data_IF_365196287086
#
_entry.id   IF_365196287086
#
_cell.length_a   1.000
_cell.length_b   1.000
_cell.length_c   1.000
_cell.angle_alpha   90.00
_cell.angle_beta   90.00
_cell.angle_gamma   90.00
#
_symmetry.space_group_name_H-M   'P 1'
#
loop_
_entity.id
_entity.type
_entity.pdbx_description
1 polymer ?
#
# COMPACT_ATOMS: atom_id res chain seq x y z
N UNK A 1 -20.81 47.90 13.71
CA UNK A 1 -20.96 49.19 13.07
C UNK A 1 -21.73 48.38 11.71
N UNK A 2 -23.12 48.17 11.25
CA UNK A 2 -23.68 47.28 10.19
C UNK A 2 -23.06 48.75 9.16
N UNK A 3 -22.93 48.01 7.75
CA UNK A 3 -22.44 48.73 6.67
C UNK A 3 -24.00 48.96 5.87
N UNK A 4 -24.28 50.64 5.65
CA UNK A 4 -25.06 50.95 4.47
C UNK A 4 -24.45 50.89 3.35
N UNK A 5 -25.51 50.73 2.17
CA UNK A 5 -25.07 49.86 1.24
C UNK A 5 -25.29 50.82 -0.45
N UNK A 6 -25.39 51.94 -0.43
CA UNK A 6 -25.91 52.34 -1.83
C UNK A 6 -26.47 51.51 -2.55
N UNK A 7 -27.82 52.33 -3.54
CA UNK A 7 -28.73 52.07 -3.83
C UNK A 7 -28.03 51.26 -5.45
N UNK A 8 -26.77 52.22 -6.08
CA UNK A 8 -26.58 51.86 -7.02
C UNK A 8 -25.94 50.53 -6.90
N UNK A 9 -25.39 49.73 -5.92
CA UNK A 9 -24.66 48.52 -5.91
C UNK A 9 -25.63 47.47 -5.64
N UNK A 10 -26.52 47.42 -5.11
CA UNK A 10 -27.67 46.89 -5.20
C UNK A 10 -28.54 46.87 -6.39
N UNK A 11 -29.07 47.99 -6.95
CA UNK A 11 -29.39 47.80 -8.81
C UNK A 11 -28.44 46.97 -9.40
N UNK A 12 -27.16 47.40 -9.16
CA UNK A 12 -26.21 46.67 -9.96
C UNK A 12 -25.95 44.70 -10.01
N UNK A 13 -26.09 44.53 -8.67
CA UNK A 13 -26.40 42.95 -8.42
C UNK A 13 -27.64 42.66 -8.87
N UNK A 14 -28.93 43.24 -8.64
CA UNK A 14 -30.45 42.65 -8.80
C UNK A 14 -30.53 42.76 -10.09
N UNK A 15 -29.75 43.23 -11.04
CA UNK A 15 -29.64 43.38 -12.61
C UNK A 15 -28.56 42.32 -12.69
N UNK A 16 -27.55 41.94 -12.07
CA UNK A 16 -26.98 40.68 -12.33
C UNK A 16 -27.24 39.16 -12.07
N UNK A 17 -28.32 39.56 -11.16
CA UNK A 17 -29.68 38.20 -10.50
C UNK A 17 -30.90 37.67 -12.19
N UNK A 18 -31.06 39.12 -12.51
CA UNK A 18 -32.08 39.24 -13.49
C UNK A 18 -31.65 38.88 -14.90
N UNK A 19 -30.39 38.98 -14.88
CA UNK A 19 -29.61 38.89 -16.39
C UNK A 19 -29.42 36.79 -16.60
N UNK A 20 -29.47 36.52 -15.38
CA UNK A 20 -28.84 35.06 -14.96
C UNK A 20 -30.29 34.48 -14.80
N UNK A 21 -31.09 34.62 -15.08
CA UNK A 21 -32.69 34.63 -15.14
C UNK A 21 -32.97 34.01 -13.72
N UNK A 22 -32.20 34.77 -12.51
CA UNK A 22 -32.67 34.24 -11.05
C UNK A 22 -33.36 35.14 -10.57
N UNK A 23 -34.14 34.66 -9.75
CA UNK A 23 -35.14 35.21 -8.61
C UNK A 23 -34.36 35.85 -7.88
N UNK A 24 -34.79 37.31 -7.79
CA UNK A 24 -34.07 38.42 -6.63
C UNK A 24 -34.58 38.21 -5.51
N UNK A 25 -33.41 37.48 -4.37
CA UNK A 25 -34.00 37.44 -3.33
C UNK A 25 -33.04 38.77 -2.35
N UNK A 26 -33.42 39.07 -1.22
CA UNK A 26 -32.40 39.70 -0.15
C UNK A 26 -31.03 38.65 0.10
N UNK A 27 -31.13 37.80 0.23
CA UNK A 27 -30.11 36.69 0.76
C UNK A 27 -29.05 36.46 -0.84
N UNK A 28 -29.37 36.39 -2.06
CA UNK A 28 -28.59 36.52 -2.63
C UNK A 28 -28.15 37.63 -2.90
N UNK A 29 -28.98 38.77 -2.76
CA UNK A 29 -28.17 40.08 -3.00
C UNK A 29 -26.79 40.40 -2.27
N UNK A 30 -27.49 40.00 -0.79
CA UNK A 30 -26.52 39.93 0.65
C UNK A 30 -25.22 39.16 -0.02
N UNK A 31 -25.56 38.01 -0.19
CA UNK A 31 -24.65 37.01 -0.53
C UNK A 31 -23.22 37.82 -1.83
N UNK A 32 -23.96 38.16 -2.36
CA UNK A 32 -23.00 38.92 -3.39
C UNK A 32 -22.26 40.42 -3.55
N UNK A 33 -22.79 40.37 -1.96
CA UNK A 33 -22.14 42.21 -1.65
C UNK A 33 -21.59 41.71 -0.65
N UNK A 34 -21.39 40.95 0.01
CA UNK A 34 -20.99 40.30 1.78
C UNK A 34 -21.85 40.31 3.00
N UNK A 35 -21.44 39.80 3.76
CA UNK A 35 -21.99 39.87 5.19
C UNK A 35 -22.13 40.51 6.05
N UNK A 36 -21.37 41.79 5.81
CA UNK A 36 -21.18 42.85 6.64
C UNK A 36 -22.46 43.74 6.48
N UNK A 37 -23.27 43.45 5.43
CA UNK A 37 -24.57 44.69 4.75
C UNK A 37 -25.78 44.50 6.03
N UNK A 38 -26.52 45.86 6.70
CA UNK A 38 -27.68 45.93 7.63
C UNK A 38 -28.90 45.13 6.36
N UNK A 39 -29.32 44.11 7.13
CA UNK A 39 -30.23 43.63 6.03
C UNK A 39 -31.52 44.34 5.93
N UNK A 40 -32.00 45.23 6.87
CA UNK A 40 -33.09 45.88 7.09
C UNK A 40 -32.85 47.52 6.02
N UNK A 41 -31.58 47.72 5.68
CA UNK A 41 -31.02 49.06 4.59
C UNK A 41 -31.37 48.01 2.85
N UNK A 42 -31.19 46.39 3.04
CA UNK A 42 -30.78 45.86 1.66
C UNK A 42 -32.24 45.66 1.58
N UNK A 43 -33.25 45.16 2.51
CA UNK A 43 -34.65 45.00 1.69
C UNK A 43 -35.11 45.77 1.50
N UNK A 44 -35.73 47.47 2.16
CA UNK A 44 -35.61 48.54 1.12
C UNK A 44 -35.74 48.64 -0.21
N UNK A 45 -34.10 48.73 -0.18
CA UNK A 45 -33.43 49.18 -1.42
C UNK A 45 -34.13 48.09 -2.69
N UNK A 46 -33.94 47.00 -2.11
CA UNK A 46 -34.52 45.15 -3.10
C UNK A 46 -36.02 45.36 -3.09
N UNK A 47 -36.60 45.93 -2.41
CA UNK A 47 -38.23 46.01 -2.67
C UNK A 47 -38.49 47.35 -3.65
N UNK A 48 -37.54 48.54 -3.51
CA UNK A 48 -37.43 49.32 -4.60
C UNK A 48 -36.93 49.07 -5.67
N UNK A 49 -36.07 48.20 -6.02
CA UNK A 49 -35.84 47.91 -7.14
C UNK A 49 -37.10 46.78 -7.73
N UNK A 50 -37.50 46.08 -7.41
CA UNK A 50 -38.44 45.37 -7.37
C UNK A 50 -39.78 45.62 -7.88
N UNK A 51 -40.18 46.80 -6.97
CA UNK A 51 -41.48 47.36 -7.62
C UNK A 51 -41.27 48.68 -8.46
N UNK A 52 -40.50 49.43 -8.40
CA UNK A 52 -40.22 50.81 -9.58
C UNK A 52 -38.42 50.32 -9.48
N UNK A 53 -38.52 49.85 -10.83
CA UNK A 53 -37.00 50.10 -11.77
C UNK A 53 -36.33 51.26 -12.16
N UNK A 54 -37.16 52.41 -12.03
CA UNK A 54 -36.93 53.24 -12.85
C UNK A 54 -36.99 54.76 -11.80
N UNK A 55 -37.75 54.31 -10.11
CA UNK A 55 -37.43 55.32 -8.96
C UNK A 55 -36.26 54.86 -8.20
N UNK A 56 -35.91 53.39 -8.66
CA UNK A 56 -34.40 52.89 -8.04
C UNK A 56 -32.99 53.42 -8.50
N UNK A 57 -33.44 53.55 -10.19
CA UNK A 57 -32.16 54.28 -10.87
C UNK A 57 -32.15 55.85 -10.24
N UNK A 58 -33.16 56.50 -10.23
CA UNK A 58 -33.39 57.90 -10.27
C UNK A 58 -32.67 58.09 -8.76
N UNK A 59 -32.96 57.14 -7.54
CA UNK A 59 -31.95 57.05 -6.28
C UNK A 59 -30.81 56.90 -6.37
N UNK A 60 -30.35 56.39 -7.22
CA UNK A 60 -29.14 55.85 -7.22
C UNK A 60 -28.22 57.04 -8.51
N UNK A 61 -28.97 57.90 -8.77
CA UNK A 61 -28.37 58.83 -9.75
C UNK A 61 -28.55 60.25 -8.87
N UNK A 62 -29.46 60.20 -7.88
CA UNK A 62 -29.31 61.22 -6.56
C UNK A 62 -27.92 61.20 -5.59
N UNK A 63 -27.58 59.61 -5.38
CA UNK A 63 -26.56 59.09 -4.10
C UNK A 63 -25.27 60.06 -4.97
N UNK A 64 -25.39 59.77 -6.14
CA UNK A 64 -23.92 60.45 -6.58
C UNK A 64 -23.65 62.29 -7.39
N UNK A 65 -24.73 62.63 -6.62
CA UNK A 65 -24.91 63.97 -5.99
C UNK A 65 -24.84 64.53 -4.87
N UNK A 66 -24.19 64.16 -4.06
CA UNK A 66 -24.05 64.36 -2.25
C UNK A 66 -22.45 64.45 -2.62
N UNK A 67 -21.60 64.79 -3.55
CA UNK A 67 -20.42 65.03 -3.33
C UNK A 67 -19.66 65.88 -2.90
N UNK A 68 -20.71 66.87 -2.28
CA UNK A 68 -20.41 68.57 -2.41
C UNK A 68 -20.72 68.69 -1.44
N UNK A 69 -19.98 68.10 -0.54
CA UNK A 69 -20.23 68.60 1.35
C UNK A 69 -18.44 69.29 1.43
N UNK A 70 -17.96 70.13 1.72
CA UNK A 70 -16.60 70.26 1.80
C UNK A 70 -16.58 69.88 3.39
N UNK A 71 -15.82 68.43 2.76
CA UNK A 71 -14.70 67.61 3.50
C UNK A 71 -13.76 68.86 4.25
N UNK A 72 -13.85 68.93 5.70
CA UNK A 72 -12.56 70.13 5.64
C UNK A 72 -11.04 69.14 6.20
N UNK A 73 -10.57 68.43 5.07
CA UNK A 73 -9.65 67.70 5.46
C UNK A 73 -7.69 68.01 5.28
N UNK A 74 -7.06 67.46 6.24
CA UNK A 74 -5.47 68.37 6.56
C UNK A 74 -5.29 69.04 4.89
N UNK A 75 -5.46 68.03 4.04
CA UNK A 75 -4.52 68.12 2.80
C UNK A 75 -5.53 69.00 2.11
N UNK A 76 -6.82 69.93 1.92
CA UNK A 76 -7.10 70.85 1.51
C UNK A 76 -6.92 71.81 2.26
N UNK A 77 -6.35 71.87 3.48
CA UNK A 77 -5.88 73.44 4.34
C UNK A 77 -4.24 73.70 4.08
N UNK A 78 -3.37 72.35 3.97
CA UNK A 78 -2.60 73.03 3.34
C UNK A 78 -2.28 72.60 1.85
N UNK A 79 -2.90 72.68 0.85
CA UNK A 79 -3.34 72.88 -0.09
C UNK A 79 -3.58 74.99 -0.10
N UNK A 80 -4.67 74.90 0.72
CA UNK A 80 -5.50 76.44 0.86
C UNK A 80 -4.28 77.20 1.30
N UNK A 81 -3.51 76.98 2.45
CA UNK A 81 -2.24 77.40 2.94
C UNK A 81 -1.09 77.87 1.96
N UNK A 82 -0.76 76.78 1.11
CA UNK A 82 0.58 76.56 -0.02
C UNK A 82 0.40 77.75 -1.05
N UNK A 83 -1.50 77.72 -1.59
CA UNK A 83 -2.12 78.83 -2.51
C UNK A 83 -1.63 80.06 -1.96
N UNK A 84 -2.45 80.34 -0.64
CA UNK A 84 -2.15 81.46 0.01
C UNK A 84 -1.03 82.21 0.26
N UNK A 85 -0.12 81.47 0.23
CA UNK A 85 1.64 81.96 -0.18
C UNK A 85 2.10 82.54 -1.22
N UNK A 86 1.13 82.42 -2.29
CA UNK A 86 1.25 82.37 -3.77
C UNK A 86 0.48 83.63 -4.27
N UNK A 87 -0.22 84.43 -3.43
CA UNK A 87 -1.30 84.82 -3.65
C UNK A 87 -2.63 84.90 -4.39
N UNK A 88 -3.24 83.56 -4.91
CA UNK A 88 -4.02 82.52 -5.01
C UNK A 88 -5.22 82.35 -4.02
N UNK A 89 -5.86 83.42 -3.76
CA UNK A 89 -7.19 83.33 -2.91
C UNK A 89 -8.48 83.12 -3.65
N UNK A 90 -8.55 81.92 -4.35
CA UNK A 90 -9.72 81.30 -4.88
C UNK A 90 -9.84 79.68 -4.62
N UNK A 91 -11.00 79.43 -3.41
CA UNK A 91 -11.40 78.51 -2.31
C UNK A 91 -11.31 76.94 -3.59
N UNK A 92 -12.34 77.82 -4.59
CA UNK A 92 -12.62 76.79 -5.56
C UNK A 92 -11.52 75.99 -6.40
N UNK A 93 -10.28 76.35 -6.67
CA UNK A 93 -8.98 75.86 -7.13
C UNK A 93 -8.48 74.78 -5.91
N UNK A 94 -8.63 75.79 -4.66
CA UNK A 94 -8.09 74.65 -3.35
C UNK A 94 -9.27 73.58 -3.53
N UNK A 95 -10.43 72.97 -3.90
CA UNK A 95 -11.22 72.35 -3.82
C UNK A 95 -10.56 71.35 -5.07
N UNK A 96 -10.52 72.09 -6.15
CA UNK A 96 -10.04 70.86 -7.42
C UNK A 96 -8.97 70.57 -7.55
N UNK A 97 -8.18 71.10 -7.01
CA UNK A 97 -6.79 70.79 -6.85
C UNK A 97 -6.53 69.26 -6.19
N UNK A 98 -7.42 69.64 -4.42
CA UNK A 98 -7.50 68.56 -3.60
C UNK A 98 -8.01 67.36 -4.23
N UNK A 99 -8.97 67.61 -5.06
CA UNK A 99 -10.12 66.46 -5.34
C UNK A 99 -9.06 65.62 -6.70
N UNK A 100 -8.52 66.84 -7.57
CA UNK A 100 -7.49 66.13 -8.29
C UNK A 100 -6.26 65.03 -7.64
N UNK A 101 -5.72 65.08 -6.61
CA UNK A 101 -4.68 64.82 -6.27
C UNK A 101 -5.17 63.80 -5.27
N UNK A 102 -6.64 63.82 -4.76
CA UNK A 102 -7.10 62.68 -3.93
C UNK A 102 -7.78 61.36 -4.82
N UNK A 103 -8.04 62.35 -6.25
CA UNK A 103 -7.98 60.89 -7.14
C UNK A 103 -6.99 60.45 -7.97
N UNK A 104 -6.33 61.29 -7.92
CA UNK A 104 -4.71 60.49 -8.35
C UNK A 104 -4.04 59.33 -7.56
N UNK A 105 -4.07 59.65 -6.15
CA UNK A 105 -3.55 59.02 -5.11
C UNK A 105 -4.54 57.67 -5.00
N UNK A 106 -5.84 57.78 -5.49
CA UNK A 106 -6.83 56.23 -5.39
C UNK A 106 -6.16 55.73 -6.47
N UNK A 107 -6.34 56.26 -7.86
CA UNK A 107 -6.09 55.63 -8.78
C UNK A 107 -4.82 54.93 -8.57
N UNK A 108 -3.78 55.32 -8.21
CA UNK A 108 -2.13 54.72 -8.25
C UNK A 108 -2.34 53.86 -7.00
N UNK A 109 -2.82 54.04 -5.85
CA UNK A 109 -3.23 52.69 -4.55
C UNK A 109 -3.82 51.40 -5.51
N UNK A 110 -4.87 52.15 -5.87
CA UNK A 110 -5.87 50.74 -6.86
C UNK A 110 -4.98 50.17 -8.06
N UNK A 111 -4.15 50.94 -8.55
CA UNK A 111 -3.09 49.88 -9.58
C UNK A 111 -2.03 49.57 -8.76
N UNK A 112 -1.36 49.70 -7.68
CA UNK A 112 -0.68 49.12 -6.63
C UNK A 112 -1.77 47.98 -6.24
N UNK A 113 -2.59 48.25 -5.22
CA UNK A 113 -3.20 46.68 -4.86
C UNK A 113 -3.84 45.92 -6.13
N UNK A 114 -4.17 45.89 -6.93
CA UNK A 114 -4.40 45.23 -8.05
C UNK A 114 -3.38 44.24 -8.88
N UNK A 115 -1.81 45.13 -8.51
CA UNK A 115 -1.10 44.27 -9.07
C UNK A 115 -0.27 43.14 -7.68
N UNK A 116 -0.21 43.94 -6.46
CA UNK A 116 -0.06 43.01 -5.62
C UNK A 116 -1.11 41.87 -5.26
N UNK A 117 -2.36 42.19 -5.62
CA UNK A 117 -3.39 41.09 -5.49
C UNK A 117 -3.13 39.83 -6.69
N UNK A 118 -2.36 40.26 -7.59
CA UNK A 118 -2.39 39.74 -9.07
C UNK A 118 -0.96 38.47 -8.41
N UNK A 119 0.14 39.08 -8.06
CA UNK A 119 0.99 38.74 -7.44
C UNK A 119 0.87 37.44 -6.08
N UNK A 120 0.12 37.49 -5.76
CA UNK A 120 -0.36 37.22 -4.43
C UNK A 120 -1.20 35.82 -4.83
N UNK A 121 -2.26 35.85 -5.97
CA UNK A 121 -2.51 34.62 -6.29
C UNK A 121 -1.06 34.26 -7.26
N UNK A 122 -0.61 34.33 -8.41
CA UNK A 122 0.40 34.13 -8.56
C UNK A 122 1.20 32.97 -7.46
N UNK A 123 1.79 33.85 -6.13
CA UNK A 123 2.04 32.84 -5.34
C UNK A 123 1.76 31.84 -4.80
N UNK A 124 0.17 31.98 -4.71
CA UNK A 124 -0.35 30.65 -4.11
C UNK A 124 -0.98 29.84 -4.90
N UNK A 125 -1.37 29.84 -6.29
CA UNK A 125 -0.92 28.57 -7.34
C UNK A 125 0.37 28.02 -7.57
N UNK A 126 1.63 28.99 -7.19
CA UNK A 126 2.36 28.06 -7.25
C UNK A 126 2.76 27.69 -5.71
N UNK A 127 2.67 27.66 -4.63
CA UNK A 127 2.47 27.06 -3.14
C UNK A 127 1.73 25.65 -3.40
N UNK A 128 0.27 25.85 -4.53
CA UNK A 128 -0.23 24.48 -4.56
C UNK A 128 0.14 23.48 -5.48
N UNK A 129 0.88 24.15 -6.82
CA UNK A 129 1.98 23.59 -7.53
C UNK A 129 2.76 22.31 -7.02
N UNK A 130 3.71 23.26 -5.89
CA UNK A 130 4.36 22.85 -5.20
C UNK A 130 3.87 21.42 -3.73
N UNK A 131 2.93 21.65 -3.63
CA UNK A 131 2.05 21.16 -2.61
C UNK A 131 1.83 19.61 -3.03
N UNK A 132 1.14 19.95 -4.34
CA UNK A 132 0.91 18.91 -5.48
C UNK A 132 2.13 17.80 -5.74
N UNK A 133 2.74 18.69 -6.01
CA UNK A 133 4.76 17.96 -6.68
C UNK A 133 4.88 16.76 -5.42
N UNK A 134 4.78 17.69 -4.23
CA UNK A 134 5.65 17.09 -2.80
C UNK A 134 4.34 16.19 -2.45
N UNK A 135 3.36 15.93 -2.37
CA UNK A 135 2.39 15.17 -2.47
C UNK A 135 2.91 13.57 -3.50
N UNK A 136 2.73 13.90 -4.71
CA UNK A 136 3.38 13.07 -5.43
C UNK A 136 4.43 12.44 -5.48
N UNK A 137 5.46 12.98 -4.62
CA UNK A 137 6.77 12.75 -4.82
C UNK A 137 6.74 11.41 -3.32
N UNK A 138 5.95 11.85 -2.38
CA UNK A 138 5.59 10.92 -1.10
C UNK A 138 4.83 9.84 -1.88
N UNK A 139 3.87 9.70 -2.34
CA UNK A 139 3.55 8.44 -2.68
C UNK A 139 4.51 7.78 -3.50
N UNK A 140 5.66 7.92 -4.49
CA UNK A 140 6.30 7.72 -5.28
C UNK A 140 7.19 7.21 -4.37
N UNK A 141 7.54 8.00 -2.91
CA UNK A 141 8.42 6.88 -2.11
C UNK A 141 8.04 5.93 -1.50
N UNK A 142 6.73 6.36 -0.95
CA UNK A 142 6.04 4.83 -0.56
C UNK A 142 6.06 3.98 -0.99
N UNK A 143 5.81 3.80 -2.32
CA UNK A 143 5.73 2.36 -3.41
C UNK A 143 6.94 2.39 -3.86
N UNK A 144 7.84 3.03 -3.35
CA UNK A 144 9.46 2.31 -3.63
C UNK A 144 9.76 1.49 -2.18
N UNK A 145 9.32 2.16 -1.32
CA UNK A 145 9.10 1.14 0.05
C UNK A 145 8.76 0.13 0.10
N UNK A 146 7.35 -0.05 -0.23
CA UNK A 146 6.58 -1.04 -0.34
C UNK A 146 7.50 -2.35 -1.55
N UNK A 147 8.16 -2.17 -2.11
CA UNK A 147 8.85 -2.77 -3.75
C UNK A 147 10.00 -3.27 -2.65
N UNK A 148 10.44 -2.13 -2.15
CA UNK A 148 11.64 -2.85 -1.65
C UNK A 148 11.86 -3.91 -0.37
N UNK A 149 10.61 -3.23 0.74
CA UNK A 149 10.24 -4.71 1.45
C UNK A 149 9.81 -6.00 0.59
N UNK A 150 9.11 -6.03 -0.01
CA UNK A 150 8.97 -6.81 -0.96
C UNK A 150 10.01 -7.87 -1.78
N UNK A 151 10.92 -6.92 -2.13
CA UNK A 151 11.88 -7.44 -2.95
C UNK A 151 13.10 -8.06 -1.53
N UNK A 152 12.94 -7.46 -0.35
CA UNK A 152 13.87 -8.22 1.31
C UNK A 152 12.99 -9.52 1.53
N UNK A 153 12.13 -9.34 1.15
CA UNK A 153 11.12 -10.91 1.59
C UNK A 153 11.41 -12.22 0.91
N UNK A 154 11.07 -11.31 -0.28
CA UNK A 154 11.63 -12.82 -1.35
C UNK A 154 13.36 -12.70 -1.64
N UNK A 155 13.90 -12.25 -1.34
CA UNK A 155 15.45 -12.63 -1.53
C UNK A 155 15.89 -13.50 0.10
N UNK A 156 14.70 -13.24 1.01
CA UNK A 156 14.66 -13.90 2.32
C UNK A 156 14.29 -15.47 1.76
N UNK A 157 13.39 -15.14 1.40
CA UNK A 157 12.43 -16.74 0.69
C UNK A 157 13.39 -17.39 -0.10
N UNK A 158 14.03 -16.81 -0.94
CA UNK A 158 14.74 -17.73 -1.83
C UNK A 158 16.02 -18.10 -1.16
N UNK A 159 16.69 -16.96 -0.53
CA UNK A 159 18.02 -17.80 0.17
C UNK A 159 17.23 -19.00 1.10
N UNK A 160 16.33 -18.84 1.63
CA UNK A 160 15.63 -19.88 3.19
C UNK A 160 15.25 -21.51 2.19
N UNK A 161 14.73 -21.02 1.04
CA UNK A 161 14.68 -22.26 -0.31
C UNK A 161 16.09 -22.95 -0.61
N UNK A 162 16.71 -22.27 -0.90
CA UNK A 162 18.30 -22.75 -1.65
C UNK A 162 18.79 -23.25 -1.07
N UNK A 163 18.92 -23.06 0.57
CA UNK A 163 19.46 -23.70 1.90
C UNK A 163 18.83 -24.96 1.91
N UNK A 164 17.63 -25.16 2.17
CA UNK A 164 16.60 -26.48 2.16
C UNK A 164 16.86 -27.56 0.31
N UNK A 165 17.01 -26.79 -0.43
CA UNK A 165 17.72 -27.38 -1.15
C UNK A 165 18.47 -28.29 -1.54
N UNK A 166 19.83 -27.72 -0.94
CA UNK A 166 20.91 -27.98 -1.20
C UNK A 166 21.42 -28.87 0.52
N UNK A 167 20.73 -28.96 1.26
CA UNK A 167 20.76 -29.52 2.54
C UNK A 167 20.36 -30.88 1.87
N UNK A 168 18.78 -30.94 1.05
CA UNK A 168 18.28 -32.26 0.41
C UNK A 168 19.00 -33.06 -0.59
N UNK A 169 19.86 -32.04 -1.41
CA UNK A 169 20.91 -32.77 -2.50
C UNK A 169 22.05 -33.11 -1.75
N UNK A 170 22.58 -32.51 -0.12
CA UNK A 170 23.74 -33.04 0.47
C UNK A 170 23.31 -34.78 0.89
N UNK A 171 21.99 -34.89 1.36
CA UNK A 171 21.56 -35.55 2.20
C UNK A 171 21.43 -37.34 0.97
N UNK A 172 20.73 -35.88 -0.40
CA UNK A 172 20.03 -37.87 -1.53
C UNK A 172 21.89 -37.71 -2.27
N UNK A 173 23.08 -36.94 -2.05
CA UNK A 173 24.66 -37.49 -2.53
C UNK A 173 25.15 -38.23 -1.13
N UNK A 174 25.21 -38.35 0.16
CA UNK A 174 25.72 -39.44 1.41
C UNK A 174 24.27 -40.15 0.74
N UNK A 175 23.37 -41.17 1.33
CA UNK A 175 22.83 -41.69 0.98
C UNK A 175 22.87 -42.67 -0.36
N UNK A 176 23.31 -42.15 -1.86
CA UNK A 176 23.51 -42.70 -2.87
C UNK A 176 25.41 -42.81 -2.40
N UNK A 177 26.07 -42.22 -2.32
CA UNK A 177 27.71 -42.68 -1.76
C UNK A 177 27.33 -44.20 -0.93
N UNK A 178 26.53 -44.12 -0.13
CA UNK A 178 26.22 -45.08 0.88
C UNK A 178 25.53 -46.29 0.54
N UNK A 179 25.11 -46.44 -0.69
CA UNK A 179 24.68 -47.60 -1.39
C UNK A 179 26.12 -48.66 -2.29
N UNK A 180 25.96 -49.83 -2.10
CA UNK A 180 27.21 -50.75 -2.82
C UNK A 180 26.40 -50.69 -4.27
N UNK A 181 27.63 -50.57 -4.94
CA UNK A 181 27.48 -51.60 -6.08
C UNK A 181 27.69 -52.91 -6.32
N UNK A 182 26.55 -53.45 -6.99
CA UNK A 182 26.61 -55.09 -6.95
C UNK A 182 27.34 -55.90 -7.34
N UNK A 183 28.60 -55.33 -7.37
CA UNK A 183 29.32 -56.02 -7.24
C UNK A 183 30.12 -56.77 -6.17
N UNK A 184 30.04 -55.38 -5.37
CA UNK A 184 30.45 -55.58 -3.90
C UNK A 184 29.59 -56.02 -2.95
N UNK A 185 28.46 -56.54 -3.48
CA UNK A 185 27.76 -57.48 -2.36
C UNK A 185 28.33 -58.64 -2.23
N UNK A 186 28.41 -58.78 -0.37
CA UNK A 186 28.82 -59.82 -0.03
C UNK A 186 28.23 -60.74 -0.28
N UNK A 187 28.52 -62.13 -0.03
CA UNK A 187 27.99 -63.35 0.33
C UNK A 187 27.28 -63.53 1.82
N UNK A 188 25.89 -64.20 2.16
CA UNK A 188 25.27 -63.92 3.13
C UNK A 188 25.95 -64.34 4.58
N UNK A 189 26.47 -65.61 4.40
CA UNK A 189 27.61 -65.88 5.45
C UNK A 189 27.86 -64.57 6.40
N UNK A 190 28.69 -63.93 5.18
CA UNK A 190 29.95 -62.69 5.48
C UNK A 190 28.70 -61.48 6.12
N UNK A 191 27.55 -61.46 5.68
CA UNK A 191 26.33 -60.39 6.01
C UNK A 191 26.42 -61.07 7.43
N UNK A 192 25.76 -61.80 7.43
CA UNK A 192 25.46 -62.12 8.88
C UNK A 192 26.58 -62.16 10.16
N UNK A 193 27.50 -63.00 9.63
CA UNK A 193 28.47 -62.38 10.51
C UNK A 193 29.26 -61.00 10.81
N UNK A 194 29.26 -59.75 9.68
CA UNK A 194 29.59 -58.74 9.96
C UNK A 194 28.44 -58.05 10.86
N UNK A 195 26.76 -58.64 11.40
CA UNK A 195 25.85 -58.08 12.07
C UNK A 195 25.61 -59.22 13.09
N UNK A 196 26.80 -60.18 13.39
CA UNK A 196 26.65 -61.48 14.48
C UNK A 196 26.10 -60.82 15.81
N UNK A 197 26.75 -59.31 16.44
CA UNK A 197 26.65 -58.32 17.33
C UNK A 197 24.78 -58.55 18.21
N UNK A 198 24.43 -57.95 16.89
CA UNK A 198 22.66 -57.63 16.61
C UNK A 198 21.87 -59.13 17.10
N UNK A 199 20.65 -59.38 17.73
CA UNK A 199 19.78 -60.17 17.93
C UNK A 199 19.02 -60.47 16.88
N UNK A 200 18.53 -59.30 16.44
CA UNK A 200 17.60 -59.58 14.74
C UNK A 200 18.06 -59.11 13.53
N UNK A 201 18.70 -59.80 12.64
CA UNK A 201 19.28 -59.20 11.43
C UNK A 201 18.50 -59.82 10.25
N UNK A 202 18.33 -59.31 9.20
CA UNK A 202 18.19 -59.08 7.57
C UNK A 202 19.31 -59.27 6.53
N UNK A 203 20.04 -59.89 6.26
CA UNK A 203 20.31 -60.37 5.07
C UNK A 203 19.62 -60.43 3.74
N UNK A 204 20.86 -59.96 2.25
CA UNK A 204 19.63 -59.88 0.97
C UNK A 204 20.71 -60.89 0.37
N UNK A 205 20.37 -61.83 -0.14
CA UNK A 205 20.86 -62.60 -1.42
C UNK A 205 20.91 -62.15 -2.75
N UNK A 206 21.72 -62.45 -3.85
CA UNK A 206 21.86 -61.85 -5.15
C UNK A 206 20.60 -62.32 -5.72
N UNK A 207 20.80 -63.48 -5.06
CA UNK A 207 19.15 -64.27 -5.93
C UNK A 207 17.66 -64.07 -5.88
N UNK A 208 17.73 -63.06 -4.82
CA UNK A 208 16.43 -62.13 -5.15
C UNK A 208 15.91 -62.22 -3.47
N UNK A 209 16.40 -63.09 -2.62
CA UNK A 209 16.15 -63.88 -1.49
C UNK A 209 16.37 -63.24 -0.21
N UNK A 210 15.64 -62.74 0.99
CA UNK A 210 16.06 -61.92 2.02
C UNK A 210 16.33 -63.37 2.91
N UNK A 211 17.25 -63.06 3.76
CA UNK A 211 17.78 -64.31 5.16
C UNK A 211 17.22 -63.02 6.58
N UNK A 212 16.75 -63.85 7.26
CA UNK A 212 16.57 -63.28 8.47
C UNK A 212 16.74 -64.43 9.69
N UNK A 213 17.50 -63.76 10.48
CA UNK A 213 17.79 -64.60 11.74
C UNK A 213 17.43 -63.79 13.10
N UNK A 214 16.96 -63.98 14.26
CA UNK A 214 16.60 -63.53 15.07
C UNK A 214 15.93 -64.53 16.36
N UNK A 215 16.17 -64.60 17.53
CA UNK A 215 16.80 -65.60 18.58
C UNK A 215 14.83 -66.62 18.15
N UNK A 216 15.49 -67.62 19.12
CA UNK A 216 14.02 -68.55 19.01
C UNK A 216 12.82 -68.69 19.78
N UNK A 217 13.04 -67.33 21.06
CA UNK A 217 11.80 -66.84 21.47
C UNK A 217 11.37 -65.87 21.19
N UNK A 218 11.30 -66.03 20.07
CA UNK A 218 11.14 -64.32 19.36
C UNK A 218 9.22 -65.14 18.83
N UNK A 219 8.06 -64.14 18.39
CA UNK A 219 6.93 -64.58 17.84
C UNK A 219 6.57 -65.11 16.50
N UNK A 220 7.42 -64.70 15.71
CA UNK A 220 8.34 -64.76 14.53
C UNK A 220 8.46 -66.55 14.41
N UNK A 221 8.53 -66.91 15.41
CA UNK A 221 9.51 -68.01 15.10
C UNK A 221 8.43 -69.48 15.00
N UNK A 222 6.96 -68.71 15.50
CA UNK A 222 5.42 -69.92 14.83
C UNK A 222 4.66 -69.56 13.79
N UNK A 223 5.10 -68.60 12.97
CA UNK A 223 4.78 -68.29 12.00
C UNK A 223 5.45 -68.45 10.92
N UNK A 224 7.02 -68.50 10.69
CA UNK A 224 8.09 -68.89 10.40
C UNK A 224 7.89 -70.70 10.19
N UNK A 225 7.90 -71.16 10.53
CA UNK A 225 7.25 -72.80 10.93
C UNK A 225 5.93 -73.17 10.15
N UNK A 226 4.83 -72.06 9.94
CA UNK A 226 4.12 -72.54 9.13
C UNK A 226 4.39 -72.51 7.61
N UNK A 227 5.42 -72.18 7.94
CA UNK A 227 5.90 -71.78 6.04
C UNK A 227 5.41 -70.83 5.09
N UNK A 228 4.43 -70.20 5.07
CA UNK A 228 4.11 -68.54 4.99
C UNK A 228 3.47 -68.30 5.90
N UNK A 229 4.40 -66.72 6.23
CA UNK A 229 3.99 -65.97 6.99
C UNK A 229 2.94 -64.72 6.57
N UNK A 230 1.96 -64.53 7.23
CA UNK A 230 0.93 -63.38 6.78
C UNK A 230 1.55 -62.58 7.16
N UNK A 231 2.42 -62.32 8.13
CA UNK A 231 3.10 -61.02 8.33
C UNK A 231 3.93 -60.79 7.35
N UNK A 232 4.82 -61.41 7.04
CA UNK A 232 6.19 -60.85 6.32
C UNK A 232 5.50 -61.24 4.69
N UNK A 233 4.30 -61.85 4.42
CA UNK A 233 3.54 -61.86 3.19
C UNK A 233 5.07 -62.62 2.17
N UNK A 234 5.62 -63.72 2.87
CA UNK A 234 6.29 -64.51 2.10
C UNK A 234 5.90 -65.64 2.21
N UNK A 235 7.27 -66.09 1.91
CA UNK A 235 7.24 -67.97 2.00
C UNK A 235 8.60 -68.47 3.11
N UNK A 236 8.51 -68.53 3.59
CA UNK A 236 9.26 -68.80 4.99
C UNK A 236 9.73 -70.59 4.97
N UNK A 237 11.56 -70.48 5.05
CA UNK A 237 11.82 -72.00 4.83
C UNK A 237 12.90 -71.85 5.53
N UNK A 238 13.38 -72.80 6.65
CA UNK A 238 14.69 -72.90 7.72
C UNK A 238 15.61 -73.37 6.79
N UNK A 239 16.91 -72.45 6.73
CA UNK A 239 18.32 -73.14 6.07
C UNK A 239 19.61 -73.65 7.79
N UNK A 240 19.43 -74.96 7.36
CA UNK A 240 20.06 -75.48 8.83
C UNK A 240 21.81 -75.08 8.36
N UNK A 241 21.86 -75.00 7.22
CA UNK A 241 23.44 -74.54 7.10
C UNK A 241 23.86 -73.33 7.19
N UNK A 242 23.18 -72.07 7.35
CA UNK A 242 22.89 -70.52 7.92
C UNK A 242 22.42 -70.58 9.18
N UNK A 243 21.49 -71.29 9.88
CA UNK A 243 20.81 -71.40 10.59
C UNK A 243 19.92 -70.00 10.96
N UNK A 244 19.17 -69.92 10.26
CA UNK A 244 18.37 -68.54 9.41
C UNK A 244 17.40 -68.97 8.46
N UNK A 245 16.41 -68.01 8.91
CA UNK A 245 15.18 -67.86 8.21
C UNK A 245 14.71 -67.31 6.62
N UNK A 246 14.87 -68.18 5.56
CA UNK A 246 14.89 -67.79 4.25
C UNK A 246 13.77 -67.44 3.32
N UNK A 247 13.64 -66.20 3.03
CA UNK A 247 12.50 -65.59 2.85
C UNK A 247 12.32 -65.41 1.70
N UNK A 248 11.19 -66.00 0.29
CA UNK A 248 10.70 -66.13 -0.79
C UNK A 248 9.97 -65.88 -1.47
N UNK A 249 9.46 -65.76 -2.69
CA UNK A 249 8.20 -65.46 -3.22
C UNK A 249 6.96 -64.84 -2.69
N UNK A 250 7.32 -63.34 -2.37
CA UNK A 250 7.24 -62.15 -1.97
C UNK A 250 5.69 -61.27 -2.58
N UNK A 251 4.54 -61.57 -2.49
CA UNK A 251 3.35 -60.72 -2.38
C UNK A 251 4.05 -59.26 -2.86
N UNK A 252 4.56 -58.34 -1.74
CA UNK A 252 4.92 -57.21 -1.70
C UNK A 252 6.10 -57.08 -0.67
N UNK A 253 7.28 -56.88 -1.49
CA UNK A 253 8.73 -56.96 -0.47
C UNK A 253 8.66 -55.64 0.26
N UNK A 254 8.10 -54.49 0.07
CA UNK A 254 8.39 -53.64 0.53
C UNK A 254 7.42 -53.15 2.31
N UNK A 255 6.37 -53.43 2.05
CA UNK A 255 5.70 -54.00 3.12
C UNK A 255 6.30 -54.91 4.06
N UNK A 256 7.29 -55.83 3.48
CA UNK A 256 8.02 -57.11 4.47
C UNK A 256 9.04 -56.02 5.27
N UNK A 257 9.78 -55.02 4.66
CA UNK A 257 10.63 -54.41 4.74
C UNK A 257 10.62 -53.62 6.05
N UNK A 258 9.60 -52.95 5.63
CA UNK A 258 8.70 -51.99 6.54
C UNK A 258 8.52 -52.39 7.93
N UNK A 259 7.90 -54.07 7.29
CA UNK A 259 7.53 -55.08 8.77
C UNK A 259 8.71 -54.90 9.60
N UNK A 260 9.38 -55.72 8.99
CA UNK A 260 11.19 -56.18 9.48
C UNK A 260 11.75 -54.45 10.38
N UNK A 261 11.82 -53.27 9.67
CA UNK A 261 12.13 -52.32 9.77
C UNK A 261 11.39 -51.67 11.87
N UNK A 262 10.17 -52.24 11.30
CA UNK A 262 9.03 -51.76 12.94
C UNK A 262 9.39 -52.28 13.64
N UNK A 263 9.77 -53.94 13.45
CA UNK A 263 10.35 -54.91 14.48
C UNK A 263 11.80 -54.51 14.58
N UNK A 264 12.41 -53.77 14.60
CA UNK A 264 14.11 -53.30 15.03
C UNK A 264 14.63 -54.66 14.23
N UNK A 265 14.36 -55.30 13.04
CA UNK A 265 15.57 -55.96 12.39
C UNK A 265 16.65 -54.64 12.16
N UNK A 266 18.26 -55.22 12.21
CA UNK A 266 19.41 -54.26 11.42
C UNK A 266 19.74 -54.93 9.90
N UNK A 267 19.05 -54.24 9.14
CA UNK A 267 19.88 -54.63 7.90
C UNK A 267 20.80 -54.68 7.26
N UNK A 268 21.64 -55.47 6.58
CA UNK A 268 23.22 -55.28 6.04
C UNK A 268 22.40 -54.12 5.12
N UNK A 269 23.99 -54.01 4.74
CA UNK A 269 23.90 -52.62 3.62
C UNK A 269 23.18 -53.26 2.49
N UNK A 270 23.66 -54.52 2.38
CA UNK A 270 23.05 -54.69 0.93
C UNK A 270 21.91 -55.20 0.74
N UNK A 271 20.98 -55.24 2.23
CA UNK A 271 19.51 -55.23 2.40
C UNK A 271 19.07 -53.88 2.13
N UNK A 272 19.47 -53.11 2.66
CA UNK A 272 19.23 -51.44 2.82
C UNK A 272 19.96 -50.74 1.38
N UNK A 273 20.37 -51.49 0.66
CA UNK A 273 21.18 -50.59 -0.60
C UNK A 273 19.81 -50.88 -1.79
N UNK A 274 19.05 -52.52 -1.61
CA UNK A 274 18.07 -52.99 -2.23
C UNK A 274 16.31 -52.32 -1.85
N UNK A 275 16.39 -51.68 -0.72
CA UNK A 275 15.12 -51.36 -0.19
C UNK A 275 14.98 -50.13 -0.59
N UNK A 276 16.14 -49.64 -0.83
CA UNK A 276 16.42 -48.28 -1.45
C UNK A 276 16.07 -47.99 -2.79
N UNK A 277 16.96 -48.54 -3.59
CA UNK A 277 16.66 -48.78 -5.16
C UNK A 277 15.22 -49.24 -5.22
N UNK A 278 14.32 -49.94 -4.26
CA UNK A 278 13.38 -50.84 -4.49
C UNK A 278 12.07 -49.32 -4.58
N UNK A 279 11.90 -48.45 -3.24
CA UNK A 279 11.64 -47.32 -2.68
C UNK A 279 11.47 -46.57 -3.80
N UNK A 280 12.79 -46.37 -4.60
CA UNK A 280 12.64 -45.22 -5.63
C UNK A 280 12.35 -45.53 -7.06
N UNK A 281 12.49 -46.88 -7.15
CA UNK A 281 11.73 -47.38 -8.55
C UNK A 281 10.05 -47.55 -8.64
N UNK A 282 9.30 -47.63 -7.91
CA UNK A 282 7.95 -47.96 -7.44
C UNK A 282 7.35 -46.71 -7.16
#
# INVERSE_FOLDING_TARGET
MSKQVAQRLVNQKCNLLRAQNEEITVNKVRKLIGGGVSIIDLVEKVTLYKEDKKQALAVAEQETLEINQPVHDELLETVRSTLKNFGVDRDNIAFSLRNNIMQYIQQQISKSTTKLKYKQVELSNKNDSLEISNLSLERCYKELLEKYTQLKEEVYSIKQSYNTKSIKFLEKETTDKMLLAWEDFKGIKEQLASLAIYSKIAAYDKSGVIVIKFPATDFLTQECRAGVSRYLKAKTVFDYNIQAWVLSGFKDILKTLDFLERNKFVFSKELQTIAYLRRHKS
#
